data_IF_707851450059
#
_entry.id   IF_707851450059
#
_cell.length_a   1.000
_cell.length_b   1.000
_cell.length_c   1.000
_cell.angle_alpha   90.00
_cell.angle_beta   90.00
_cell.angle_gamma   90.00
#
_symmetry.space_group_name_H-M   'P 1'
#
loop_
_entity.id
_entity.type
_entity.pdbx_description
1 polymer ?
#
# COMPACT_ATOMS: atom_id res chain seq x y z
N UNK A 1 7.04 -2.69 4.47
CA UNK A 1 8.37 -2.38 3.78
C UNK A 1 8.91 -4.20 3.41
N UNK A 2 9.97 -4.39 4.37
CA UNK A 2 10.68 -5.33 4.26
C UNK A 2 9.60 -6.98 3.99
N UNK A 3 8.97 -7.22 3.90
CA UNK A 3 7.94 -8.32 3.24
C UNK A 3 8.32 -8.29 1.56
N UNK A 4 8.43 -6.58 1.42
CA UNK A 4 8.29 -6.73 -0.77
C UNK A 4 9.66 -6.60 -0.39
N UNK A 5 10.80 -6.02 0.24
CA UNK A 5 12.07 -6.81 -0.07
C UNK A 5 12.91 -7.63 0.18
N UNK A 6 11.96 -8.28 0.98
CA UNK A 6 11.83 -9.99 0.94
C UNK A 6 11.23 -11.24 -0.46
N UNK A 7 10.41 -10.34 -1.06
CA UNK A 7 9.74 -10.70 -1.93
C UNK A 7 10.40 -10.53 -3.26
N UNK A 8 11.19 -9.61 -3.26
CA UNK A 8 11.68 -8.95 -4.45
C UNK A 8 12.87 -10.14 -4.76
N UNK A 9 13.84 -10.18 -3.58
CA UNK A 9 14.83 -11.19 -2.97
C UNK A 9 15.04 -12.35 -3.70
N UNK A 10 13.62 -13.15 -3.32
CA UNK A 10 12.98 -14.07 -3.50
C UNK A 10 13.05 -14.49 -5.12
N UNK A 11 12.22 -13.66 -5.99
CA UNK A 11 12.12 -13.14 -7.12
C UNK A 11 13.42 -13.37 -7.67
N UNK A 12 14.13 -12.18 -7.55
CA UNK A 12 15.84 -12.49 -7.94
C UNK A 12 16.56 -13.63 -7.79
N UNK A 13 16.22 -14.06 -6.28
CA UNK A 13 17.44 -15.80 -6.33
C UNK A 13 16.65 -16.46 -7.42
N UNK A 14 14.95 -16.58 -7.75
CA UNK A 14 14.68 -17.87 -8.92
C UNK A 14 14.69 -17.22 -10.02
N UNK A 15 15.02 -16.15 -10.32
CA UNK A 15 15.82 -15.60 -11.40
C UNK A 15 16.94 -15.84 -12.13
N UNK A 16 17.91 -16.58 -11.03
CA UNK A 16 19.00 -16.57 -11.21
C UNK A 16 19.16 -18.38 -11.83
N UNK A 17 18.07 -19.24 -11.25
CA UNK A 17 17.61 -20.79 -12.02
C UNK A 17 17.13 -20.43 -13.18
N UNK A 18 16.69 -19.52 -13.85
CA UNK A 18 16.21 -19.46 -15.00
C UNK A 18 16.57 -20.36 -15.87
N UNK A 19 17.73 -20.25 -16.41
CA UNK A 19 18.18 -20.98 -17.08
C UNK A 19 19.18 -22.56 -17.00
N UNK A 20 18.42 -23.07 -16.11
CA UNK A 20 19.11 -23.98 -15.36
C UNK A 20 18.73 -25.37 -16.55
N UNK A 21 19.30 -26.31 -17.34
CA UNK A 21 19.04 -27.41 -17.89
C UNK A 21 17.49 -27.90 -17.25
N UNK A 22 17.39 -29.16 -18.15
CA UNK A 22 17.07 -30.63 -17.28
C UNK A 22 17.78 -31.57 -16.72
N UNK A 23 17.55 -32.39 -16.16
CA UNK A 23 18.24 -33.09 -15.52
C UNK A 23 18.56 -34.37 -16.13
N UNK A 24 19.12 -34.83 -16.67
CA UNK A 24 19.18 -36.39 -17.75
C UNK A 24 18.55 -37.20 -17.08
N UNK A 25 18.05 -37.91 -17.91
CA UNK A 25 17.07 -38.96 -17.61
C UNK A 25 18.26 -40.34 -17.94
N UNK A 26 18.28 -40.96 -16.85
CA UNK A 26 18.26 -41.98 -17.02
C UNK A 26 17.79 -43.58 -16.64
N UNK A 27 17.59 -44.92 -17.27
CA UNK A 27 16.72 -45.61 -17.65
C UNK A 27 17.74 -47.08 -17.92
N UNK A 28 17.10 -47.91 -16.63
CA UNK A 28 17.53 -49.36 -17.17
C UNK A 28 16.55 -50.35 -17.21
N UNK A 29 16.81 -51.59 -18.01
CA UNK A 29 15.71 -52.20 -18.31
C UNK A 29 15.74 -53.50 -19.05
N UNK A 30 15.24 -54.07 -19.56
CA UNK A 30 15.56 -55.04 -20.49
C UNK A 30 15.01 -55.07 -21.61
N UNK A 31 15.79 -55.39 -22.96
CA UNK A 31 15.82 -54.73 -24.61
C UNK A 31 15.61 -55.91 -25.06
N UNK A 32 14.93 -56.26 -26.05
CA UNK A 32 14.62 -57.35 -26.81
C UNK A 32 14.31 -58.33 -26.50
N UNK A 33 13.89 -58.76 -25.00
CA UNK A 33 14.00 -59.86 -23.84
C UNK A 33 12.77 -60.93 -24.75
N UNK A 34 12.76 -62.34 -25.07
CA UNK A 34 11.75 -62.91 -25.40
C UNK A 34 10.83 -63.06 -24.07
N UNK A 35 9.50 -63.26 -24.43
CA UNK A 35 8.85 -64.12 -23.13
C UNK A 35 9.42 -65.36 -22.54
N UNK A 36 10.02 -66.15 -23.88
CA UNK A 36 10.10 -67.65 -23.68
C UNK A 36 11.99 -67.58 -22.89
N UNK A 37 11.68 -67.49 -21.68
CA UNK A 37 12.71 -67.44 -20.85
C UNK A 37 14.00 -68.97 -21.72
N UNK A 38 13.82 -70.26 -21.95
CA UNK A 38 14.77 -70.82 -22.62
C UNK A 38 15.52 -69.94 -23.55
N UNK A 39 14.57 -69.56 -24.52
CA UNK A 39 15.73 -68.56 -25.57
C UNK A 39 16.99 -67.47 -25.00
N UNK A 40 16.47 -67.18 -23.61
CA UNK A 40 17.92 -66.12 -22.78
C UNK A 40 18.72 -66.79 -23.02
N UNK A 41 19.01 -68.54 -22.98
CA UNK A 41 20.57 -69.10 -22.70
C UNK A 41 20.96 -69.42 -23.97
N UNK A 42 22.67 -69.52 -24.67
CA UNK A 42 23.10 -70.07 -25.69
C UNK A 42 22.17 -71.32 -26.17
N UNK A 43 22.04 -71.67 -27.25
CA UNK A 43 21.70 -73.01 -27.81
C UNK A 43 22.65 -73.23 -28.32
N UNK A 44 23.58 -74.20 -28.93
CA UNK A 44 24.09 -75.10 -29.79
C UNK A 44 24.54 -74.03 -30.62
N UNK A 45 24.15 -73.57 -32.22
CA UNK A 45 24.35 -72.69 -33.04
C UNK A 45 23.60 -71.58 -32.68
N UNK A 46 23.21 -70.92 -31.72
CA UNK A 46 21.97 -69.39 -31.33
C UNK A 46 22.55 -69.31 -29.93
N UNK A 47 23.73 -67.60 -29.86
CA UNK A 47 23.81 -67.03 -29.31
C UNK A 47 23.08 -66.39 -27.66
N UNK A 48 21.85 -67.06 -27.91
CA UNK A 48 21.04 -65.98 -27.16
C UNK A 48 19.90 -65.32 -27.42
N UNK A 49 19.52 -64.52 -26.84
CA UNK A 49 18.31 -63.35 -27.10
C UNK A 49 18.58 -62.32 -25.90
N UNK A 50 18.14 -60.93 -26.10
CA UNK A 50 17.44 -60.00 -25.13
C UNK A 50 19.30 -59.41 -24.47
N UNK A 51 18.58 -58.35 -24.08
CA UNK A 51 20.21 -57.94 -23.56
C UNK A 51 19.64 -56.81 -22.23
N UNK A 52 20.46 -56.58 -21.50
CA UNK A 52 20.42 -55.28 -20.20
C UNK A 52 20.62 -54.05 -21.07
N UNK A 53 19.78 -53.22 -20.84
CA UNK A 53 19.85 -51.72 -21.83
C UNK A 53 20.01 -50.69 -20.37
N UNK A 54 21.32 -49.82 -20.44
CA UNK A 54 21.00 -48.72 -19.42
C UNK A 54 21.14 -47.51 -20.72
N UNK A 55 20.46 -46.87 -20.74
CA UNK A 55 20.14 -45.52 -21.27
C UNK A 55 20.37 -44.38 -20.58
N UNK A 56 20.96 -43.23 -21.40
CA UNK A 56 21.01 -42.04 -20.78
C UNK A 56 20.27 -40.62 -22.17
N UNK A 57 19.57 -40.35 -21.22
CA UNK A 57 18.77 -38.90 -22.51
C UNK A 57 19.01 -37.40 -22.00
N UNK A 58 19.55 -36.63 -23.05
CA UNK A 58 19.85 -35.06 -22.48
C UNK A 58 18.75 -34.61 -23.44
N UNK A 59 17.62 -33.66 -22.76
CA UNK A 59 17.19 -33.03 -23.69
C UNK A 59 18.26 -31.28 -23.88
N UNK A 60 18.80 -31.18 -25.14
CA UNK A 60 19.25 -29.63 -25.25
C UNK A 60 18.25 -28.66 -25.29
N UNK A 61 17.96 -27.60 -24.19
CA UNK A 61 16.90 -26.63 -24.45
C UNK A 61 17.38 -25.82 -25.07
N UNK A 62 16.37 -25.18 -26.35
CA UNK A 62 16.55 -24.36 -27.48
C UNK A 62 17.09 -22.60 -26.63
N UNK A 63 18.26 -21.91 -26.96
CA UNK A 63 18.80 -21.01 -26.55
C UNK A 63 17.66 -19.93 -25.81
N UNK A 64 17.10 -19.37 -26.92
CA UNK A 64 15.89 -18.75 -27.15
C UNK A 64 14.94 -18.71 -25.80
N UNK A 65 13.91 -20.24 -25.58
CA UNK A 65 13.45 -20.52 -24.57
C UNK A 65 14.18 -20.01 -23.27
N UNK A 66 15.21 -20.73 -22.58
CA UNK A 66 16.24 -19.92 -21.69
C UNK A 66 16.35 -18.20 -21.78
N UNK A 67 16.03 -17.74 -22.54
CA UNK A 67 16.46 -16.36 -22.50
C UNK A 67 15.23 -15.59 -22.54
N UNK A 68 14.16 -16.47 -22.91
CA UNK A 68 12.54 -15.76 -22.67
C UNK A 68 12.32 -15.72 -20.98
N UNK A 69 12.59 -16.90 -21.07
CA UNK A 69 12.68 -17.32 -19.42
C UNK A 69 12.72 -16.60 -18.11
N UNK A 70 14.20 -16.22 -18.49
CA UNK A 70 14.80 -15.64 -17.57
C UNK A 70 14.61 -13.78 -17.87
N UNK A 71 14.42 -13.87 -18.92
CA UNK A 71 14.14 -12.36 -18.83
C UNK A 71 12.33 -12.17 -18.35
N UNK A 72 11.68 -13.23 -18.62
CA UNK A 72 10.08 -12.89 -17.75
C UNK A 72 10.59 -13.01 -16.05
N UNK A 73 11.35 -14.38 -15.63
CA UNK A 73 11.79 -14.30 -14.21
C UNK A 73 12.18 -12.73 -13.74
N UNK A 74 13.34 -12.39 -14.56
CA UNK A 74 13.91 -10.99 -14.12
C UNK A 74 12.75 -9.59 -13.74
N UNK A 75 11.91 -9.71 -15.17
CA UNK A 75 10.97 -9.01 -14.92
C UNK A 75 9.92 -8.73 -13.86
N UNK A 76 9.94 -10.21 -13.17
CA UNK A 76 8.53 -10.18 -12.12
C UNK A 76 8.89 -9.22 -11.19
N UNK A 77 9.86 -9.23 -10.44
CA UNK A 77 9.95 -8.14 -9.60
C UNK A 77 10.34 -6.84 -9.58
N UNK A 78 10.17 -6.56 -10.82
CA UNK A 78 9.87 -5.15 -11.06
C UNK A 78 8.81 -4.31 -10.45
N UNK A 79 7.38 -5.42 -10.04
CA UNK A 79 6.00 -4.79 -10.00
C UNK A 79 5.63 -4.97 -8.80
N UNK A 80 6.52 -5.75 -7.86
CA UNK A 80 6.58 -5.74 -6.35
C UNK A 80 7.39 -4.57 -5.82
N UNK A 81 8.29 -4.02 -6.62
CA UNK A 81 8.71 -2.84 -6.37
C UNK A 81 7.86 -1.79 -6.45
N UNK A 82 6.94 -1.48 -7.88
CA UNK A 82 6.32 -0.36 -7.49
C UNK A 82 4.99 -0.62 -6.86
N UNK A 83 4.70 -2.39 -6.25
CA UNK A 83 3.79 -2.02 -5.24
C UNK A 83 4.19 -1.78 -3.88
N UNK A 84 5.74 -1.85 -3.60
CA UNK A 84 6.67 -1.42 -2.25
C UNK A 84 6.42 0.50 -2.51
N UNK A 85 6.61 1.00 -2.93
CA UNK A 85 6.96 2.05 -3.83
C UNK A 85 5.41 2.97 -3.60
N UNK A 86 4.02 1.88 -3.89
CA UNK A 86 2.45 2.31 -3.47
C UNK A 86 2.83 2.47 -2.16
N UNK A 87 2.70 1.16 -1.45
CA UNK A 87 2.69 1.37 0.14
C UNK A 87 3.18 2.36 0.68
N UNK A 88 4.81 2.52 0.65
CA UNK A 88 5.64 3.70 0.96
C UNK A 88 4.55 4.91 1.20
N UNK A 89 4.13 5.06 -0.18
CA UNK A 89 3.11 6.39 -0.45
C UNK A 89 2.22 6.46 0.64
N UNK A 90 1.45 5.61 0.53
CA UNK A 90 0.19 5.02 2.06
C UNK A 90 0.76 5.01 3.00
N UNK A 91 1.76 4.60 3.94
CA UNK A 91 2.65 4.52 5.18
C UNK A 91 2.81 6.55 5.69
N UNK A 92 3.79 6.74 4.06
CA UNK A 92 3.94 7.89 4.84
C UNK A 92 2.58 9.34 4.77
N UNK A 93 1.65 8.49 4.21
CA UNK A 93 0.28 9.31 4.26
C UNK A 93 -0.26 9.38 5.55
N UNK A 94 -0.46 8.08 6.16
CA UNK A 94 -0.91 7.71 7.46
C UNK A 94 -0.35 8.48 8.68
N UNK A 95 1.32 8.44 8.52
CA UNK A 95 2.36 9.28 9.50
C UNK A 95 2.05 10.89 9.53
N UNK A 96 2.03 11.34 8.53
CA UNK A 96 1.46 12.66 8.35
C UNK A 96 -0.19 13.26 9.21
N UNK A 97 -0.81 12.32 8.55
CA UNK A 97 -2.06 12.80 9.09
C UNK A 97 -2.30 12.31 10.73
N UNK A 98 -1.66 11.23 11.10
CA UNK A 98 -1.88 10.75 12.40
C UNK A 98 -0.70 11.85 13.06
N UNK A 99 0.10 12.32 12.30
CA UNK A 99 1.25 13.36 13.41
C UNK A 99 0.42 15.04 13.37
N UNK A 100 -0.56 15.42 11.97
CA UNK A 100 -1.41 16.99 12.21
C UNK A 100 -1.93 16.40 13.34
N UNK A 101 -2.85 15.06 12.86
CA UNK A 101 -4.04 14.95 14.27
C UNK A 101 -3.49 15.36 15.71
N UNK A 102 -2.74 14.61 16.22
CA UNK A 102 -2.15 15.05 17.14
C UNK A 102 -1.59 16.47 17.65
N UNK A 103 -1.12 17.48 16.71
CA UNK A 103 -0.49 18.88 16.81
C UNK A 103 -2.02 19.19 17.19
N UNK A 104 -3.16 19.09 16.37
CA UNK A 104 -4.32 19.59 16.39
C UNK A 104 -5.05 19.30 17.79
N UNK A 105 -4.58 18.12 18.76
CA UNK A 105 -5.29 17.60 19.68
C UNK A 105 -4.54 18.40 20.90
N UNK A 106 -3.37 18.96 20.86
CA UNK A 106 -2.25 19.39 21.64
C UNK A 106 -3.00 20.87 21.77
N UNK A 107 -2.86 21.40 20.63
CA UNK A 107 -3.68 23.34 20.69
C UNK A 107 -5.20 22.89 21.12
N UNK A 108 -5.60 22.27 21.05
CA UNK A 108 -6.98 21.89 21.67
C UNK A 108 -6.93 21.94 23.07
N UNK A 109 -6.39 21.35 23.55
CA UNK A 109 -5.79 21.07 25.02
C UNK A 109 -5.66 22.27 25.56
N UNK A 110 -4.44 22.91 25.42
CA UNK A 110 -4.68 24.23 25.28
C UNK A 110 -5.27 25.61 25.74
N UNK A 111 -6.33 25.35 24.57
CA UNK A 111 -7.48 25.96 24.57
C UNK A 111 -8.23 25.52 25.91
N UNK A 112 -8.55 24.27 25.86
CA UNK A 112 -9.53 23.90 27.00
C UNK A 112 -8.73 23.87 28.38
N UNK A 113 -7.83 23.89 28.85
CA UNK A 113 -7.05 24.42 29.87
C UNK A 113 -6.99 26.11 30.61
N UNK A 114 -6.60 26.61 29.19
CA UNK A 114 -7.03 28.34 29.68
C UNK A 114 -8.50 28.64 29.85
N UNK A 115 -9.28 27.93 29.02
CA UNK A 115 -10.63 27.86 29.96
C UNK A 115 -11.23 27.67 31.16
N UNK A 116 -10.79 25.89 31.72
CA UNK A 116 -10.56 25.44 32.61
C UNK A 116 -10.15 26.45 33.86
N UNK A 117 -9.07 27.37 33.73
CA UNK A 117 -8.73 28.29 34.33
C UNK A 117 -10.07 29.33 34.63
N UNK A 118 -10.08 29.78 33.33
CA UNK A 118 -11.22 30.80 33.63
C UNK A 118 -12.83 30.56 33.83
N UNK A 119 -12.99 29.53 33.87
CA UNK A 119 -14.61 29.15 34.38
C UNK A 119 -14.06 28.80 36.23
N UNK A 120 -12.91 28.16 36.28
CA UNK A 120 -12.66 28.36 37.89
C UNK A 120 -12.36 29.52 38.82
N UNK A 121 -11.99 30.47 38.04
CA UNK A 121 -11.89 32.03 38.75
C UNK A 121 -13.66 33.00 38.62
N UNK A 122 -14.45 32.27 37.84
CA UNK A 122 -16.01 32.58 37.52
C UNK A 122 -17.09 32.00 38.80
N UNK A 123 -16.20 30.78 39.14
CA UNK A 123 -16.84 29.46 39.76
C UNK A 123 -16.74 30.21 41.21
N UNK A 124 -15.52 30.26 41.39
CA UNK A 124 -14.86 30.88 42.72
C UNK A 124 -15.48 32.56 42.99
N UNK A 125 -15.52 33.39 42.24
CA UNK A 125 -15.91 34.26 42.66
C UNK A 125 -17.36 35.13 42.45
N UNK A 126 -18.33 33.67 41.85
CA UNK A 126 -19.94 33.76 42.06
C UNK A 126 -20.35 33.80 43.80
N UNK A 127 -19.39 32.46 43.82
CA UNK A 127 -19.11 31.45 45.38
C UNK A 127 -19.87 32.76 46.25
N UNK A 128 -18.60 34.05 45.98
CA UNK A 128 -18.52 35.27 47.10
C UNK A 128 -19.56 35.81 46.92
N UNK A 129 -20.40 36.02 45.57
CA UNK A 129 -21.18 37.27 45.56
C UNK A 129 -22.59 36.63 45.69
N UNK A 130 -22.75 35.14 45.54
CA UNK A 130 -23.89 34.73 46.13
C UNK A 130 -24.34 35.20 47.22
N UNK A 131 -23.28 35.11 48.39
CA UNK A 131 -23.43 35.32 49.24
C UNK A 131 -24.05 36.91 49.80
N UNK A 132 -23.17 37.92 48.84
CA UNK A 132 -23.88 39.16 49.04
C UNK A 132 -25.48 39.25 47.99
N UNK A 133 -26.13 38.23 47.50
CA UNK A 133 -27.15 38.15 46.50
C UNK A 133 -26.86 39.49 45.47
N UNK A 134 -25.91 39.09 45.05
CA UNK A 134 -25.20 39.57 44.01
C UNK A 134 -25.00 38.90 42.61
N UNK A 135 -25.24 37.42 42.72
CA UNK A 135 -25.26 36.58 41.72
C UNK A 135 -26.42 35.38 42.21
N UNK A 136 -27.15 34.85 40.54
CA UNK A 136 -28.25 33.90 40.62
C UNK A 136 -27.57 32.97 40.68
N UNK A 137 -28.36 31.87 41.68
CA UNK A 137 -27.56 30.09 41.41
C UNK A 137 -27.80 29.50 40.06
N UNK A 138 -28.67 29.81 39.12
CA UNK A 138 -28.72 29.26 37.99
C UNK A 138 -27.27 29.16 37.35
N UNK A 139 -26.92 30.38 37.39
CA UNK A 139 -25.52 30.97 36.40
C UNK A 139 -24.99 30.39 37.30
N UNK A 140 -24.50 29.90 38.32
CA UNK A 140 -23.48 29.08 39.18
C UNK A 140 -23.59 27.29 38.96
N UNK A 141 -24.55 26.99 38.42
CA UNK A 141 -24.15 25.19 38.06
C UNK A 141 -24.34 25.34 36.50
N UNK A 142 -24.57 26.52 35.62
CA UNK A 142 -23.92 26.13 34.62
C UNK A 142 -22.69 26.60 34.16
N UNK A 143 -22.04 27.07 35.08
CA UNK A 143 -20.41 27.50 34.68
C UNK A 143 -19.85 25.78 35.19
N UNK A 144 -20.83 25.53 36.15
CA UNK A 144 -20.19 24.03 37.00
C UNK A 144 -20.07 23.02 35.50
N UNK A 145 -21.59 23.05 35.23
CA UNK A 145 -21.72 21.94 34.20
C UNK A 145 -20.75 22.25 33.11
N UNK A 146 -20.25 23.65 32.67
CA UNK A 146 -19.26 23.75 31.65
C UNK A 146 -18.14 23.86 31.62
N UNK A 147 -17.44 23.75 32.88
CA UNK A 147 -16.35 23.23 33.42
C UNK A 147 -16.20 21.62 33.54
N UNK A 148 -17.00 20.89 34.14
CA UNK A 148 -17.22 19.59 34.02
C UNK A 148 -17.06 19.27 32.35
N UNK A 149 -17.57 19.81 31.60
CA UNK A 149 -17.85 19.18 30.31
C UNK A 149 -16.23 19.90 29.69
N UNK A 150 -15.54 20.96 29.77
CA UNK A 150 -14.20 20.85 29.70
C UNK A 150 -13.23 19.86 29.93
N UNK A 151 -13.46 19.34 31.57
CA UNK A 151 -12.78 18.36 32.10
C UNK A 151 -13.13 17.26 31.08
N UNK A 152 -13.98 16.79 30.95
CA UNK A 152 -14.00 15.64 29.76
C UNK A 152 -13.36 15.46 28.70
N UNK A 153 -14.12 16.62 28.28
CA UNK A 153 -13.43 17.24 26.44
C UNK A 153 -11.73 16.70 27.03
N UNK A 154 -11.15 17.20 27.73
CA UNK A 154 -9.87 16.90 27.76
C UNK A 154 -9.36 16.03 28.20
N UNK A 155 -10.16 14.90 28.92
CA UNK A 155 -9.39 13.18 29.19
C UNK A 155 -9.96 13.21 27.76
N UNK A 156 -10.67 13.27 27.00
CA UNK A 156 -10.57 12.81 25.61
C UNK A 156 -9.99 13.13 25.12
N UNK A 157 -9.65 14.37 24.28
CA UNK A 157 -8.24 14.48 24.01
C UNK A 157 -7.18 14.04 24.31
N UNK A 158 -6.53 13.75 25.34
CA UNK A 158 -5.79 13.21 25.99
C UNK A 158 -5.60 11.54 25.34
N UNK A 159 -7.00 11.12 25.42
CA UNK A 159 -6.93 10.06 24.74
C UNK A 159 -6.51 9.89 23.67
N UNK A 160 -7.07 10.71 22.45
CA UNK A 160 -6.58 10.84 21.23
C UNK A 160 -5.37 10.75 20.88
N UNK A 161 -4.50 11.72 21.94
CA UNK A 161 -3.36 11.96 21.52
C UNK A 161 -2.63 10.49 21.81
N UNK A 162 -2.95 9.85 22.67
CA UNK A 162 -2.34 8.52 22.93
C UNK A 162 -2.88 7.50 21.97
N UNK A 163 -3.73 7.49 21.56
CA UNK A 163 -4.10 7.10 19.88
C UNK A 163 -3.10 6.70 18.63
N UNK A 164 -2.89 8.27 18.72
CA UNK A 164 -2.33 9.07 17.80
C UNK A 164 -0.67 8.32 18.01
N UNK A 165 0.20 8.43 19.16
CA UNK A 165 1.26 7.90 19.38
C UNK A 165 1.50 6.44 19.17
N UNK A 166 0.41 5.39 19.45
CA UNK A 166 0.25 4.19 19.26
C UNK A 166 0.48 3.63 17.96
N UNK A 167 -0.25 4.71 17.29
CA UNK A 167 -0.57 4.55 15.43
C UNK A 167 0.56 4.87 15.15
N UNK A 168 1.68 5.64 15.62
CA UNK A 168 2.71 5.89 14.73
C UNK A 168 3.90 5.45 15.26
N UNK A 169 4.07 5.00 16.45
CA UNK A 169 4.66 3.34 17.55
C UNK A 169 4.47 2.49 15.96
N UNK A 170 3.71 2.12 15.98
CA UNK A 170 3.15 0.95 15.42
C UNK A 170 3.44 1.10 13.62
N UNK A 171 3.65 2.07 12.67
CA UNK A 171 4.16 2.34 11.75
C UNK A 171 5.97 2.37 11.48
N UNK A 172 6.60 3.03 12.72
CA UNK A 172 7.91 2.73 13.07
C UNK A 172 8.22 1.62 13.57
N UNK A 173 7.13 0.38 13.81
CA UNK A 173 7.47 -1.26 14.03
C UNK A 173 8.32 -1.12 15.12
N UNK A 174 8.35 -0.01 16.30
CA UNK A 174 8.65 0.02 17.86
C UNK A 174 7.83 -0.26 18.34
N UNK A 175 8.27 -0.68 20.29
CA UNK A 175 7.60 -0.68 21.26
C UNK A 175 6.12 0.49 21.17
N UNK A 176 4.88 0.03 21.37
CA UNK A 176 3.68 0.81 20.68
C UNK A 176 3.85 1.96 22.43
N UNK A 177 4.39 1.26 23.31
CA UNK A 177 4.04 2.62 24.46
C UNK A 177 5.72 3.22 24.26
N UNK A 178 6.75 3.42 23.51
CA UNK A 178 7.62 4.00 23.37
C UNK A 178 6.81 5.61 23.52
N UNK A 179 8.10 6.48 24.86
CA UNK A 179 7.87 7.60 24.75
C UNK A 179 8.43 8.47 23.21
N UNK A 180 8.04 9.83 23.10
CA UNK A 180 8.36 10.24 22.34
C UNK A 180 7.66 11.98 22.00
N UNK A 181 8.43 12.76 21.64
CA UNK A 181 7.39 14.33 21.06
C UNK A 181 7.41 14.47 20.06
N UNK A 182 6.25 15.10 19.26
CA UNK A 182 6.71 15.63 17.94
C UNK A 182 6.63 16.98 17.72
N UNK A 183 7.81 18.00 16.78
CA UNK A 183 7.57 19.13 16.57
C UNK A 183 6.09 19.65 16.76
N UNK A 184 5.88 20.86 16.67
CA UNK A 184 4.30 21.15 16.81
C UNK A 184 4.33 22.15 15.14
N UNK A 185 5.41 21.92 14.66
CA UNK A 185 5.35 23.04 13.05
C UNK A 185 4.33 21.97 11.84
N UNK A 186 3.78 23.08 11.62
CA UNK A 186 2.86 22.54 10.03
C UNK A 186 2.88 24.01 9.18
N UNK A 187 2.53 23.00 7.85
CA UNK A 187 2.54 24.33 6.99
C UNK A 187 1.89 24.12 5.88
N UNK A 188 0.81 24.94 5.70
CA UNK A 188 -0.49 25.19 5.08
C UNK A 188 0.26 25.54 3.45
N UNK A 189 0.24 24.56 2.56
CA UNK A 189 0.60 24.43 1.13
C UNK A 189 -0.25 25.08 0.75
N UNK A 190 -0.06 25.54 -0.54
CA UNK A 190 -0.97 26.21 -1.43
C UNK A 190 -1.03 25.34 -3.10
N UNK A 191 -1.67 25.13 -3.02
CA UNK A 191 -2.39 24.30 -4.29
C UNK A 191 -3.30 24.70 -5.48
N UNK A 192 -2.77 25.13 -6.56
CA UNK A 192 -3.25 25.76 -8.14
C UNK A 192 -3.36 24.41 -9.03
N UNK A 193 -4.30 23.54 -8.65
CA UNK A 193 -4.61 22.44 -9.18
C UNK A 193 -5.52 22.45 -10.09
N UNK A 194 -6.07 23.39 -10.74
CA UNK A 194 -7.23 23.51 -11.08
C UNK A 194 -6.94 23.81 -12.61
N UNK A 195 -6.16 24.34 -13.25
CA UNK A 195 -5.30 24.55 -14.49
C UNK A 195 -4.53 23.78 -14.40
N UNK A 196 -4.01 23.03 -14.07
CA UNK A 196 -2.64 21.95 -14.14
C UNK A 196 -2.83 21.29 -14.52
N UNK A 197 -1.89 20.69 -16.11
CA UNK A 197 -2.46 19.29 -16.15
C UNK A 197 -1.63 18.20 -15.33
N UNK A 198 -2.49 17.24 -14.79
CA UNK A 198 -2.68 16.43 -13.84
C UNK A 198 -1.74 14.93 -14.61
N UNK A 199 -1.45 15.01 -16.00
CA UNK A 199 -1.23 13.69 -16.19
C UNK A 199 0.28 13.29 -16.62
N UNK A 200 0.99 14.33 -15.86
CA UNK A 200 2.35 13.95 -15.55
C UNK A 200 2.09 13.11 -14.59
N UNK A 201 1.78 13.74 -13.15
CA UNK A 201 1.84 12.96 -11.75
C UNK A 201 0.96 12.09 -11.88
N UNK A 202 -0.42 12.18 -12.63
CA UNK A 202 -1.10 10.46 -12.51
C UNK A 202 -0.77 9.56 -12.99
N UNK A 203 0.15 9.63 -14.39
CA UNK A 203 1.31 8.49 -15.11
C UNK A 203 2.35 8.37 -14.22
N UNK A 204 2.70 8.82 -13.34
CA UNK A 204 3.93 8.66 -12.52
C UNK A 204 3.50 7.54 -11.28
N UNK A 205 2.62 7.68 -11.15
CA UNK A 205 2.12 6.66 -9.87
C UNK A 205 2.63 5.22 -9.59
N UNK A 206 2.65 5.16 -8.89
CA UNK A 206 3.07 3.79 -8.39
C UNK A 206 2.50 2.51 -8.62
N UNK A 207 0.79 2.54 -8.62
CA UNK A 207 -0.27 1.83 -8.85
C UNK A 207 -0.26 1.92 -10.54
N UNK A 208 -0.33 2.77 -11.23
CA UNK A 208 -0.42 2.91 -12.92
C UNK A 208 1.15 2.35 -13.01
N UNK A 209 2.09 2.80 -12.95
CA UNK A 209 3.73 1.87 -13.28
C UNK A 209 3.27 0.32 -12.77
N UNK A 210 2.95 0.01 -11.66
CA UNK A 210 2.87 -1.32 -11.46
C UNK A 210 1.84 -2.31 -12.25
N UNK A 211 0.75 -1.40 -12.97
CA UNK A 211 0.36 -1.68 -14.24
C UNK A 211 1.16 -1.65 -16.21
N UNK A 212 1.96 -0.86 -16.10
CA UNK A 212 2.88 -1.02 -16.93
C UNK A 212 3.85 -1.97 -16.78
N UNK A 213 4.07 -2.10 -15.53
CA UNK A 213 5.32 -3.30 -15.34
C UNK A 213 4.47 -4.86 -15.67
N UNK A 214 3.63 -4.68 -15.63
CA UNK A 214 2.52 -5.68 -15.68
C UNK A 214 1.96 -5.84 -17.13
N UNK A 215 2.04 -5.29 -17.56
CA UNK A 215 1.60 -5.41 -19.41
C UNK A 215 3.10 -5.64 -19.88
N UNK A 216 4.44 -5.23 -19.41
CA UNK A 216 5.94 -5.89 -20.08
C UNK A 216 5.54 -7.51 -19.64
N UNK A 217 5.59 -7.59 -18.39
CA UNK A 217 5.53 -9.60 -18.04
C UNK A 217 4.87 -10.15 -18.96
N UNK A 218 3.62 -9.58 -19.25
CA UNK A 218 2.43 -10.59 -20.31
C UNK A 218 3.50 -10.03 -21.63
N UNK A 219 3.79 -9.05 -21.70
CA UNK A 219 4.64 -9.35 -23.28
C UNK A 219 5.90 -10.49 -23.29
N UNK A 220 6.57 -10.52 -22.17
CA UNK A 220 7.18 -11.36 -22.05
C UNK A 220 6.84 -13.14 -22.17
N UNK A 221 5.73 -13.31 -21.30
CA UNK A 221 4.86 -14.09 -21.02
C UNK A 221 4.24 -14.74 -22.71
N UNK A 222 4.05 -14.01 -23.81
CA UNK A 222 3.74 -13.90 -24.77
C UNK A 222 4.93 -14.46 -25.59
N UNK A 223 6.49 -13.98 -25.94
CA UNK A 223 7.51 -13.83 -25.81
C UNK A 223 7.64 -15.62 -25.43
N UNK A 224 7.68 -15.99 -24.39
CA UNK A 224 8.24 -17.13 -23.93
C UNK A 224 6.73 -18.65 -24.32
N UNK A 225 5.47 -17.87 -24.43
CA UNK A 225 4.62 -18.93 -25.79
C UNK A 225 5.09 -18.78 -26.86
N UNK A 226 5.85 -17.90 -27.52
CA UNK A 226 6.22 -17.64 -29.03
C UNK A 226 7.41 -19.22 -28.66
N UNK A 227 8.40 -18.74 -28.07
CA UNK A 227 9.39 -19.56 -28.62
C UNK A 227 9.33 -21.28 -28.18
N UNK A 228 8.57 -21.27 -27.20
CA UNK A 228 7.93 -23.09 -26.95
C UNK A 228 7.45 -23.88 -28.68
N UNK A 229 6.99 -22.70 -29.86
CA UNK A 229 6.83 -23.09 -30.75
C UNK A 229 8.26 -23.18 -31.82
N UNK A 230 9.22 -23.41 -31.01
CA UNK A 230 10.29 -23.98 -31.45
C UNK A 230 10.88 -25.35 -31.37
N UNK A 231 11.31 -26.10 -32.60
CA UNK A 231 11.68 -27.22 -31.93
C UNK A 231 12.94 -27.27 -31.23
N UNK A 232 12.89 -28.78 -30.03
CA UNK A 232 14.10 -29.06 -29.18
C UNK A 232 14.87 -30.00 -29.93
N UNK A 233 16.23 -29.98 -29.37
CA UNK A 233 17.03 -31.23 -29.81
C UNK A 233 17.75 -32.25 -28.35
N UNK A 234 17.60 -33.50 -28.52
CA UNK A 234 18.03 -34.09 -27.65
C UNK A 234 19.35 -35.27 -28.42
N UNK A 235 19.76 -35.70 -27.56
CA UNK A 235 20.68 -36.89 -27.05
C UNK A 235 20.51 -37.80 -26.60
N UNK A 236 20.32 -39.25 -27.20
CA UNK A 236 19.89 -40.52 -26.33
C UNK A 236 21.09 -41.76 -26.70
N UNK A 237 22.06 -41.97 -25.32
CA UNK A 237 22.95 -43.19 -25.93
C UNK A 237 22.49 -44.09 -24.81
N UNK A 238 22.19 -45.69 -25.56
CA UNK A 238 21.91 -46.87 -24.86
C UNK A 238 22.89 -47.40 -24.94
N UNK A 239 23.29 -48.41 -23.72
CA UNK A 239 23.91 -49.52 -23.82
C UNK A 239 23.64 -50.84 -23.49
N UNK A 240 23.97 -51.48 -24.28
CA UNK A 240 23.28 -52.52 -24.01
C UNK A 240 24.32 -53.91 -23.97
N UNK A 241 23.82 -54.80 -22.53
CA UNK A 241 24.74 -55.89 -22.28
C UNK A 241 23.99 -57.55 -22.76
N UNK A 242 24.70 -57.77 -24.31
CA UNK A 242 24.27 -59.21 -24.35
C UNK A 242 23.80 -59.77 -23.52
N UNK A 243 22.89 -60.81 -23.48
CA UNK A 243 22.45 -62.32 -22.84
C UNK A 243 23.27 -63.28 -23.78
N UNK A 244 23.65 -63.81 -22.59
CA UNK A 244 25.17 -65.14 -23.22
C UNK A 244 26.31 -64.93 -23.96
N UNK A 245 26.27 -65.38 -25.19
CA UNK A 245 27.19 -64.63 -25.79
C UNK A 245 27.49 -64.14 -27.27
N UNK A 246 26.20 -63.11 -26.51
CA UNK A 246 26.05 -61.58 -27.32
C UNK A 246 26.94 -60.63 -27.04
N UNK A 247 27.71 -60.05 -28.37
CA UNK A 247 28.59 -58.68 -28.28
C UNK A 247 27.62 -57.90 -27.53
N UNK A 248 28.38 -56.80 -26.85
CA UNK A 248 28.21 -55.61 -26.12
C UNK A 248 27.83 -54.39 -27.41
N UNK A 249 26.80 -53.95 -26.85
CA UNK A 249 26.30 -53.18 -28.45
C UNK A 249 25.89 -51.46 -27.51
N UNK A 250 26.39 -50.86 -28.61
CA UNK A 250 25.89 -49.07 -28.56
C UNK A 250 24.82 -48.82 -29.41
N UNK A 251 23.81 -48.06 -28.95
CA UNK A 251 22.89 -47.23 -29.74
C UNK A 251 23.30 -45.39 -29.58
N UNK A 252 23.40 -44.78 -30.52
CA UNK A 252 23.73 -43.42 -30.37
C UNK A 252 22.37 -42.78 -31.14
N UNK A 253 21.54 -42.20 -30.69
CA UNK A 253 20.47 -41.15 -31.58
C UNK A 253 20.07 -39.54 -31.21
N UNK A 254 20.62 -38.65 -31.90
CA UNK A 254 19.60 -37.72 -32.26
C UNK A 254 18.20 -37.70 -32.49
N UNK A 255 17.37 -36.57 -31.18
CA UNK A 255 16.04 -36.54 -31.04
C UNK A 255 15.75 -35.21 -31.75
N UNK A 256 14.86 -35.15 -31.90
CA UNK A 256 14.05 -33.80 -32.52
C UNK A 256 13.01 -33.58 -32.00
N UNK A 257 12.24 -32.58 -30.97
CA UNK A 257 11.32 -32.82 -30.86
C UNK A 257 10.10 -31.35 -31.69
N UNK A 258 9.25 -31.55 -32.38
CA UNK A 258 9.42 -30.64 -33.48
C UNK A 258 7.31 -30.43 -33.10
N UNK A 259 7.45 -29.05 -32.42
CA UNK A 259 5.76 -28.79 -32.28
C UNK A 259 4.87 -28.44 -33.85
N UNK A 260 3.66 -29.24 -33.81
CA UNK A 260 2.72 -29.78 -35.00
C UNK A 260 1.83 -28.97 -34.54
N UNK A 261 0.96 -28.54 -35.22
CA UNK A 261 -0.12 -27.76 -35.42
C UNK A 261 -1.41 -27.78 -34.07
N UNK A 262 -1.39 -29.20 -33.81
CA UNK A 262 -2.44 -29.93 -32.75
C UNK A 262 -2.16 -29.47 -31.51
N UNK A 263 -0.50 -29.55 -31.28
CA UNK A 263 -0.02 -29.74 -29.71
C UNK A 263 0.50 -27.96 -29.51
N UNK A 264 -0.07 -27.15 -30.34
CA UNK A 264 0.57 -25.40 -30.46
C UNK A 264 -0.74 -24.77 -30.55
N UNK A 265 -2.22 -25.40 -30.00
CA UNK A 265 -3.33 -24.32 -29.81
C UNK A 265 -3.07 -23.78 -28.62
N UNK A 266 -2.79 -24.67 -27.29
CA UNK A 266 -2.21 -24.24 -26.00
C UNK A 266 -1.54 -22.93 -26.24
N UNK A 267 -0.57 -22.62 -26.92
CA UNK A 267 0.04 -21.41 -26.64
C UNK A 267 -0.17 -20.42 -27.81
N UNK A 268 -0.99 -20.56 -29.01
CA UNK A 268 -1.67 -19.83 -29.45
C UNK A 268 -2.81 -19.27 -28.68
N UNK A 269 -3.64 -19.97 -27.81
CA UNK A 269 -4.73 -19.30 -27.33
C UNK A 269 -3.89 -18.71 -25.71
N UNK A 270 -2.95 -19.12 -25.10
CA UNK A 270 -2.50 -18.08 -24.00
C UNK A 270 -1.55 -17.10 -24.93
N UNK A 271 -1.02 -16.68 -25.91
CA UNK A 271 -0.59 -15.86 -26.73
C UNK A 271 -1.91 -14.87 -26.72
N UNK A 272 -3.30 -15.17 -27.21
CA UNK A 272 -4.28 -14.34 -27.63
C UNK A 272 -4.84 -14.06 -25.86
N UNK A 273 -4.37 -14.86 -25.01
CA UNK A 273 -5.45 -14.21 -23.69
C UNK A 273 -4.31 -13.33 -23.14
N UNK A 274 -2.93 -13.30 -23.08
CA UNK A 274 -2.19 -12.24 -22.36
C UNK A 274 -2.29 -10.78 -23.56
N UNK A 275 -2.72 -11.22 -24.84
CA UNK A 275 -3.09 -9.56 -25.30
C UNK A 275 -4.63 -9.28 -25.00
N UNK A 276 -5.02 -10.09 -24.61
CA UNK A 276 -6.67 -9.25 -24.38
C UNK A 276 -6.36 -8.94 -22.95
N UNK A 277 -5.54 -9.66 -22.11
CA UNK A 277 -5.47 -9.11 -20.62
C UNK A 277 -4.61 -7.74 -20.38
N UNK A 278 -3.59 -7.81 -21.41
CA UNK A 278 -3.16 -6.37 -21.89
C UNK A 278 -3.57 -5.25 -22.43
N UNK A 279 -5.34 -5.78 -23.06
CA UNK A 279 -5.95 -4.41 -23.13
C UNK A 279 -7.19 -4.16 -22.00
N UNK A 280 -7.41 -5.26 -21.07
CA UNK A 280 -7.82 -5.38 -19.87
C UNK A 280 -6.55 -4.34 -19.19
N UNK A 281 -5.90 -4.87 -18.93
CA UNK A 281 -4.99 -3.90 -18.38
C UNK A 281 -4.32 -2.32 -18.40
N UNK A 282 -5.03 -1.38 -19.85
CA UNK A 282 -5.11 -0.62 -20.90
C UNK A 282 -6.61 0.40 -20.16
N UNK A 283 -7.44 -0.32 -20.26
CA UNK A 283 -8.85 -0.02 -19.78
C UNK A 283 -8.57 0.32 -18.55
N UNK A 284 -8.30 -0.58 -17.10
CA UNK A 284 -7.87 -0.29 -16.11
C UNK A 284 -7.10 0.61 -15.47
N UNK A 285 -6.19 1.15 -16.08
CA UNK A 285 -5.38 2.50 -15.94
C UNK A 285 -5.87 3.55 -16.76
N UNK A 286 -6.91 3.87 -17.44
CA UNK A 286 -7.32 4.65 -17.65
C UNK A 286 -8.59 5.20 -16.56
N UNK A 287 -9.41 3.55 -16.19
CA UNK A 287 -10.43 3.71 -14.93
C UNK A 287 -9.57 4.92 -13.98
N UNK A 288 -8.70 4.03 -13.55
CA UNK A 288 -7.62 4.46 -11.90
C UNK A 288 -7.02 6.30 -12.66
N UNK A 289 -6.72 6.76 -13.70
CA UNK A 289 -6.09 7.84 -14.00
C UNK A 289 -7.55 9.16 -14.14
N UNK A 290 -8.59 8.38 -14.56
CA UNK A 290 -9.88 9.60 -14.45
C UNK A 290 -10.33 9.74 -13.06
N UNK A 291 -10.30 8.43 -12.03
CA UNK A 291 -10.54 8.38 -10.94
C UNK A 291 -9.74 9.36 -10.02
N UNK A 292 -8.84 9.21 -10.01
CA UNK A 292 -7.41 9.95 -9.70
C UNK A 292 -7.53 11.72 -10.14
N UNK A 293 -7.70 12.27 -11.66
CA UNK A 293 -8.03 13.20 -11.57
C UNK A 293 -9.38 13.79 -11.16
N UNK A 294 -10.25 13.64 -11.23
CA UNK A 294 -11.81 13.68 -10.42
C UNK A 294 -11.48 13.65 -9.23
N UNK A 295 -10.47 13.07 -8.20
CA UNK A 295 -10.71 13.22 -6.61
C UNK A 295 -9.50 14.60 -6.18
N UNK A 296 -8.64 14.37 -7.09
CA UNK A 296 -7.62 15.06 -7.10
C UNK A 296 -8.14 16.84 -6.96
N UNK A 297 -9.15 16.86 -7.96
CA UNK A 297 -9.99 17.96 -8.15
C UNK A 297 -10.58 18.21 -7.26
N UNK A 298 -11.61 16.99 -6.73
CA UNK A 298 -12.52 17.52 -6.04
C UNK A 298 -12.08 18.21 -4.71
N UNK A 299 -10.76 17.38 -3.92
CA UNK A 299 -10.13 17.48 -2.99
C UNK A 299 -9.40 19.02 -3.10
N UNK A 300 -9.23 19.30 -3.78
CA UNK A 300 -8.36 20.77 -4.37
C UNK A 300 -9.56 21.58 -4.07
N UNK A 301 -10.55 21.78 -4.52
CA UNK A 301 -11.79 22.56 -4.00
C UNK A 301 -12.83 22.31 -3.23
N UNK A 302 -12.49 21.34 -2.04
CA UNK A 302 -12.85 21.22 -1.03
C UNK A 302 -11.67 22.16 0.32
N UNK A 303 -10.78 21.63 -0.46
CA UNK A 303 -9.30 22.59 0.20
C UNK A 303 -9.61 23.93 0.77
N UNK A 304 -9.40 24.28 -0.64
CA UNK A 304 -9.60 25.66 -0.92
C UNK A 304 -10.73 26.40 0.08
N UNK A 305 -12.00 25.84 -0.14
CA UNK A 305 -13.31 26.07 0.46
C UNK A 305 -13.02 25.94 2.32
N UNK A 306 -12.33 24.92 2.64
CA UNK A 306 -11.72 25.00 3.77
C UNK A 306 -11.24 26.09 4.54
N UNK A 307 -9.93 26.02 3.62
CA UNK A 307 -9.18 27.54 3.84
C UNK A 307 -9.54 28.66 4.02
N UNK A 308 -10.17 28.79 3.08
CA UNK A 308 -11.35 30.36 2.98
C UNK A 308 -12.33 30.20 4.30
N UNK A 309 -12.96 29.55 4.40
CA UNK A 309 -14.08 29.27 6.20
C UNK A 309 -13.29 29.29 7.14
N UNK A 310 -11.94 29.11 7.51
CA UNK A 310 -11.10 29.16 8.27
C UNK A 310 -10.74 30.14 8.52
N UNK A 311 -10.28 30.95 7.49
CA UNK A 311 -9.66 32.58 7.22
C UNK A 311 -10.75 33.12 8.09
N UNK A 312 -11.95 33.07 7.51
CA UNK A 312 -12.84 33.98 7.54
C UNK A 312 -13.50 33.42 9.63
N UNK A 313 -13.14 32.53 9.92
CA UNK A 313 -13.76 31.98 11.06
C UNK A 313 -12.41 32.80 12.41
N UNK A 314 -11.16 32.93 11.62
CA UNK A 314 -9.98 33.14 12.56
C UNK A 314 -9.96 35.10 12.30
N UNK A 315 -10.31 35.71 11.38
CA UNK A 315 -9.82 36.78 10.82
C UNK A 315 -11.41 37.66 11.37
N UNK A 316 -12.34 37.31 11.40
CA UNK A 316 -13.51 38.02 11.44
C UNK A 316 -14.76 37.42 12.52
N UNK A 317 -15.03 35.94 12.43
CA UNK A 317 -15.77 35.51 13.74
C UNK A 317 -15.51 35.19 14.99
N UNK A 318 -14.25 35.21 15.24
CA UNK A 318 -13.88 34.45 16.41
C UNK A 318 -13.09 36.18 17.46
N UNK A 319 -12.48 37.05 16.28
CA UNK A 319 -12.57 38.70 17.03
C UNK A 319 -13.86 39.35 17.52
N UNK A 320 -14.66 39.16 16.68
CA UNK A 320 -16.28 39.24 16.87
C UNK A 320 -16.63 38.68 18.28
N UNK A 321 -16.84 37.44 18.07
CA UNK A 321 -17.78 36.79 19.70
C UNK A 321 -16.19 37.22 20.46
N UNK A 322 -14.83 37.16 20.70
CA UNK A 322 -13.96 37.59 21.90
C UNK A 322 -14.37 39.13 22.15
N UNK A 323 -14.69 40.07 21.54
CA UNK A 323 -14.98 41.45 22.18
C UNK A 323 -16.42 40.98 22.59
N UNK A 324 -17.58 40.67 22.14
CA UNK A 324 -19.01 39.99 22.46
C UNK A 324 -18.54 39.54 24.62
N UNK A 325 -17.82 38.69 23.96
CA UNK A 325 -17.50 37.71 25.53
C UNK A 325 -16.52 38.91 26.46
N UNK A 326 -15.81 39.82 25.75
CA UNK A 326 -15.15 41.03 26.87
C UNK A 326 -15.71 41.84 27.47
N UNK A 327 -16.61 42.22 26.35
CA UNK A 327 -17.90 43.27 27.13
C UNK A 327 -19.07 42.96 28.05
N UNK A 328 -19.53 41.93 27.47
CA UNK A 328 -20.21 41.02 28.55
C UNK A 328 -19.35 40.46 30.26
N UNK A 329 -18.09 40.36 30.38
CA UNK A 329 -17.60 39.78 31.69
C UNK A 329 -17.47 41.20 31.83
N UNK A 330 -16.83 42.01 31.28
CA UNK A 330 -16.78 43.39 32.36
C UNK A 330 -18.14 44.25 32.90
N UNK A 331 -18.75 44.06 32.07
CA UNK A 331 -20.50 44.19 32.35
C UNK A 331 -21.12 43.74 33.65
N UNK A 332 -20.86 41.93 33.52
CA UNK A 332 -21.03 41.64 35.30
C UNK A 332 -19.86 41.97 35.95
N UNK A 333 -18.89 42.22 35.98
CA UNK A 333 -17.41 42.35 37.11
C UNK A 333 -18.09 43.92 37.53
N UNK A 334 -18.44 45.02 37.08
CA UNK A 334 -18.88 46.32 37.09
C UNK A 334 -20.55 45.89 37.25
N UNK A 335 -20.97 44.74 37.56
CA UNK A 335 -22.56 44.82 38.32
C UNK A 335 -23.26 45.63 37.26
N UNK A 336 -23.58 45.89 36.40
CA UNK A 336 -24.20 46.23 35.36
C UNK A 336 -24.83 45.26 34.53
N UNK A 337 -24.06 43.67 34.42
CA UNK A 337 -24.63 42.99 33.96
C UNK A 337 -24.98 41.51 34.02
N UNK A 338 -25.42 40.65 33.59
CA UNK A 338 -25.76 39.63 34.01
C UNK A 338 -24.54 38.29 33.79
N UNK A 339 -24.48 37.25 34.95
CA UNK A 339 -23.57 36.63 34.36
C UNK A 339 -23.84 35.65 33.24
N UNK A 340 -25.11 34.86 33.79
CA UNK A 340 -25.59 34.36 32.07
C UNK A 340 -25.07 34.26 31.05
N UNK A 341 -25.34 35.86 30.56
CA UNK A 341 -25.04 36.56 29.06
C UNK A 341 -23.43 36.13 29.18
N UNK A 342 -22.62 36.79 29.96
CA UNK A 342 -21.13 36.33 30.07
C UNK A 342 -20.37 35.02 29.76
N UNK A 343 -21.34 33.88 30.67
CA UNK A 343 -21.40 32.68 30.33
C UNK A 343 -21.49 31.82 28.43
N UNK A 344 -22.80 32.35 28.03
CA UNK A 344 -23.35 32.00 26.87
C UNK A 344 -22.30 32.53 26.06
N UNK A 345 -21.74 34.03 26.01
CA UNK A 345 -21.12 34.86 25.06
C UNK A 345 -19.52 33.91 24.95
N UNK A 346 -19.05 33.56 26.30
CA UNK A 346 -18.17 32.57 26.39
C UNK A 346 -17.79 31.02 25.67
N UNK A 347 -19.06 30.53 26.19
CA UNK A 347 -19.60 29.62 25.53
C UNK A 347 -19.67 29.14 23.90
N UNK A 348 -20.50 30.29 23.09
CA UNK A 348 -20.18 30.35 21.83
C UNK A 348 -19.02 30.32 21.09
N UNK A 349 -17.68 31.37 22.10
CA UNK A 349 -15.98 31.41 21.66
C UNK A 349 -15.86 30.60 21.76
N UNK A 350 -15.26 29.56 22.64
CA UNK A 350 -14.97 28.86 22.91
C UNK A 350 -15.45 27.68 22.07
N UNK A 351 -16.63 27.02 21.90
CA UNK A 351 -16.88 26.50 20.53
C UNK A 351 -16.78 26.85 19.18
N UNK A 352 -16.51 27.84 19.16
CA UNK A 352 -16.20 28.43 17.56
C UNK A 352 -14.65 28.40 17.82
N UNK A 353 -13.57 28.47 19.05
CA UNK A 353 -12.36 28.39 18.51
C UNK A 353 -12.15 26.57 18.04
N UNK A 354 -12.51 25.75 19.09
CA UNK A 354 -12.75 24.13 18.96
C UNK A 354 -12.75 23.91 17.70
N UNK A 355 -13.87 25.26 16.57
CA UNK A 355 -14.59 24.14 15.56
C UNK A 355 -13.54 24.53 14.22
N UNK A 356 -12.68 25.66 15.20
CA UNK A 356 -11.54 26.41 13.83
C UNK A 356 -10.81 25.57 13.94
N UNK A 357 -10.00 24.77 14.92
CA UNK A 357 -8.99 23.52 14.98
C UNK A 357 -9.34 22.63 14.03
N UNK A 358 -11.36 22.07 14.20
CA UNK A 358 -11.27 21.29 13.04
C UNK A 358 -11.56 21.60 11.97
N UNK A 359 -11.56 22.35 11.57
CA UNK A 359 -11.69 23.31 9.91
C UNK A 359 -9.95 23.11 9.87
N UNK A 360 -9.57 23.26 10.90
CA UNK A 360 -7.52 23.41 10.53
C UNK A 360 -7.28 21.71 10.36
N UNK A 361 -7.41 21.28 11.16
CA UNK A 361 -7.56 20.01 11.37
C UNK A 361 -7.68 19.12 9.74
N UNK A 362 -8.98 19.45 9.36
CA UNK A 362 -10.06 18.93 7.71
C UNK A 362 -8.47 19.74 6.57
N UNK A 363 -8.16 21.18 6.56
CA UNK A 363 -7.56 21.70 5.62
C UNK A 363 -6.01 20.74 5.62
N UNK A 364 -5.60 20.16 6.99
CA UNK A 364 -4.73 19.75 6.92
C UNK A 364 -4.45 18.35 6.68
N UNK A 365 -5.68 17.72 6.53
CA UNK A 365 -5.68 15.99 6.10
C UNK A 365 -5.94 16.27 4.99
N UNK A 366 -6.77 16.96 4.02
CA UNK A 366 -7.02 16.73 2.51
C UNK A 366 -5.58 17.28 2.40
N UNK A 367 -4.89 18.21 2.46
CA UNK A 367 -3.52 18.20 1.87
C UNK A 367 -2.33 17.07 2.09
N UNK A 368 -2.70 16.47 2.64
CA UNK A 368 -2.19 14.98 2.92
C UNK A 368 -2.68 13.96 1.91
N UNK A 369 -3.54 13.87 1.84
CA UNK A 369 -4.60 13.00 0.77
C UNK A 369 -4.25 13.81 -0.16
N UNK A 370 -4.64 14.84 -1.34
CA UNK A 370 -3.99 15.01 -2.20
C UNK A 370 -2.42 15.43 -2.46
N UNK A 371 -1.12 15.42 -1.39
CA UNK A 371 0.12 15.03 -2.03
C UNK A 371 0.40 13.02 -1.56
N UNK A 372 -0.60 12.45 -1.25
CA UNK A 372 -0.77 11.08 -1.57
C UNK A 372 -1.27 10.51 -3.16
N UNK A 373 -2.33 11.14 -3.38
CA UNK A 373 -2.57 11.20 -4.87
C UNK A 373 -1.77 11.38 -6.14
N UNK A 374 -1.24 12.61 -5.51
CA UNK A 374 0.14 13.36 -6.41
C UNK A 374 1.49 12.57 -6.13
N UNK A 375 1.51 11.84 -5.24
CA UNK A 375 2.65 10.54 -4.43
C UNK A 375 3.73 12.18 -4.72
N UNK A 376 3.78 13.11 -4.06
CA UNK A 376 4.38 14.17 -4.16
C UNK A 376 4.89 13.85 -2.87
N UNK A 377 6.01 14.07 -2.23
CA UNK A 377 7.22 14.12 -1.15
C UNK A 377 7.10 15.39 0.03
#
# INVERSE_FOLDING_TARGET
LKMYDADIQSMDAAAKGAKSWMPPQVGVGFFMVPYNSKMWKPMDDFPGMGSYMISIQQMIPNTSKLNANENLMKAMSSVENENKNFTLNQLNAFAKTYYYEWIISNEKIKIAQDNLLLLDYMIKSMEIRYQYNMDKLPSYYKAKSQYAALESMNVMLENDILQRKYMLNTLMARDKKANFEIDSNYEIKDFNLFETDLSSYINNRSDIKAIDKTKVINELKIETQRVELKPEFGVKLDHMIGFGNQPQQFSLMGMITIPMPWTTKMNKANMESYRLKNESLNWQKQMIANEANGIIKGMNAEFLNLKKQYQITQDNIIPALKRNYDTAILAWQNNSGDLFVALDAWEVLNMTQIEALDKLKSILTTQVEIEKQLETK
#
